data_IF_445499106548
#
_entry.id   IF_445499106548
#
_cell.length_a   1.000
_cell.length_b   1.000
_cell.length_c   1.000
_cell.angle_alpha   90.00
_cell.angle_beta   90.00
_cell.angle_gamma   90.00
#
_symmetry.space_group_name_H-M   'P 1'
#
loop_
_entity.id
_entity.type
_entity.pdbx_description
1 polymer ?
#
# COMPACT_ATOMS: atom_id res chain seq x y z
N UNK A 1 -65.59 30.32 2.24
CA UNK A 1 -65.26 29.56 2.86
C UNK A 1 -63.56 28.89 2.13
N UNK A 2 -62.28 29.53 2.47
CA UNK A 2 -61.49 28.94 1.20
C UNK A 2 -60.74 29.12 1.91
N UNK A 3 -59.83 28.90 3.59
CA UNK A 3 -58.55 29.16 4.15
C UNK A 3 -57.95 28.18 4.58
N UNK A 4 -58.63 27.01 4.56
CA UNK A 4 -58.21 25.67 5.32
C UNK A 4 -57.45 24.29 4.45
N UNK A 5 -56.81 24.62 3.15
CA UNK A 5 -56.96 23.72 2.31
C UNK A 5 -55.28 24.01 1.86
N UNK A 6 -54.61 24.89 2.47
CA UNK A 6 -53.31 25.29 1.60
C UNK A 6 -52.17 24.92 2.87
N UNK A 7 -52.86 24.66 4.10
CA UNK A 7 -51.32 24.27 5.46
C UNK A 7 -51.23 22.82 5.19
N UNK A 8 -52.07 22.27 4.90
CA UNK A 8 -51.81 20.72 5.04
C UNK A 8 -50.81 20.47 4.15
N UNK A 9 -51.01 21.03 3.21
CA UNK A 9 -49.78 20.47 1.63
C UNK A 9 -48.18 20.50 1.99
N UNK A 10 -47.85 21.87 3.00
CA UNK A 10 -46.39 22.04 3.14
C UNK A 10 -46.09 21.58 4.09
N UNK A 11 -46.88 20.68 4.72
CA UNK A 11 -46.39 19.34 6.16
C UNK A 11 -46.03 18.10 5.57
N UNK A 12 -46.54 18.00 4.28
CA UNK A 12 -45.86 16.48 2.96
C UNK A 12 -44.55 16.67 2.90
N UNK A 13 -44.42 17.76 2.71
CA UNK A 13 -42.72 18.00 1.90
C UNK A 13 -41.98 17.95 2.11
N UNK A 14 -41.78 17.87 3.60
CA UNK A 14 -40.49 18.51 4.45
C UNK A 14 -39.58 17.05 4.44
N UNK A 15 -40.57 16.23 5.39
CA UNK A 15 -40.24 14.75 5.47
C UNK A 15 -39.91 13.55 4.09
N UNK A 16 -40.10 14.03 3.07
CA UNK A 16 -40.01 13.14 1.51
C UNK A 16 -38.24 14.20 1.27
N UNK A 17 -38.18 15.28 1.75
CA UNK A 17 -37.37 15.80 1.44
C UNK A 17 -35.84 15.31 2.16
N UNK A 18 -35.99 15.17 3.81
CA UNK A 18 -35.45 14.75 4.55
C UNK A 18 -35.08 13.02 4.20
N UNK A 19 -35.45 12.57 3.89
CA UNK A 19 -35.87 10.65 3.17
C UNK A 19 -34.72 10.63 2.39
N UNK A 20 -34.97 11.91 1.43
CA UNK A 20 -33.83 11.43 0.01
C UNK A 20 -32.51 11.81 0.31
N UNK A 21 -32.11 13.20 1.13
CA UNK A 21 -30.82 13.45 1.55
C UNK A 21 -30.43 12.57 2.64
N UNK A 22 -31.11 11.95 3.41
CA UNK A 22 -30.20 10.75 4.06
C UNK A 22 -30.31 9.15 3.31
N UNK A 23 -30.57 9.23 2.27
CA UNK A 23 -30.17 7.65 1.00
C UNK A 23 -29.28 8.75 0.31
N UNK A 24 -29.01 9.70 -0.22
CA UNK A 24 -28.05 10.02 -0.75
C UNK A 24 -26.21 10.06 -0.11
N UNK A 25 -26.76 9.99 1.14
CA UNK A 25 -25.31 10.18 1.69
C UNK A 25 -24.94 9.03 2.12
N UNK A 26 -25.82 7.93 2.52
CA UNK A 26 -25.31 6.12 2.19
C UNK A 26 -24.77 5.62 1.46
N UNK A 27 -24.96 6.21 0.40
CA UNK A 27 -24.75 5.75 -1.04
C UNK A 27 -23.44 5.79 -1.37
N UNK A 28 -22.43 7.18 -0.78
CA UNK A 28 -20.90 7.55 -1.09
C UNK A 28 -20.13 7.02 0.21
N UNK A 29 -20.83 6.39 1.32
CA UNK A 29 -20.51 5.55 1.99
C UNK A 29 -19.97 4.03 1.70
N UNK A 30 -20.97 3.51 1.32
CA UNK A 30 -20.76 2.28 0.72
C UNK A 30 -19.47 1.73 -0.51
N UNK A 31 -19.34 3.07 -1.89
CA UNK A 31 -18.90 3.12 -2.48
C UNK A 31 -16.84 3.26 -2.16
N UNK A 32 -16.69 3.46 -0.47
CA UNK A 32 -15.49 3.39 -0.06
C UNK A 32 -15.16 2.36 0.30
N UNK A 33 -15.86 1.21 0.77
CA UNK A 33 -15.54 -0.05 1.77
C UNK A 33 -15.24 -0.97 0.01
N UNK A 34 -14.94 -0.96 -1.18
CA UNK A 34 -14.75 -1.90 -2.16
C UNK A 34 -13.37 -1.74 -2.83
N UNK A 35 -12.60 -0.75 -2.25
CA UNK A 35 -11.16 -0.80 -2.94
C UNK A 35 -10.39 -1.54 -2.52
N UNK A 36 -9.53 -2.59 -2.73
CA UNK A 36 -8.42 -3.35 -2.11
C UNK A 36 -7.46 -2.32 -2.35
N UNK A 37 -6.54 -2.48 -1.18
CA UNK A 37 -5.49 -1.47 -1.36
C UNK A 37 -4.47 -2.15 -2.46
N UNK A 38 -3.85 -1.14 -3.13
CA UNK A 38 -3.27 -1.47 -4.15
C UNK A 38 -1.69 -1.21 -3.89
N UNK A 39 -0.48 -1.63 -4.20
CA UNK A 39 0.88 -0.92 -4.52
C UNK A 39 0.97 0.27 -5.74
N UNK A 40 1.52 1.26 -4.90
CA UNK A 40 1.45 2.23 -5.26
C UNK A 40 3.28 2.35 -5.88
N UNK A 41 4.20 1.98 -4.98
CA UNK A 41 5.86 2.03 -4.95
C UNK A 41 6.29 3.51 -3.91
N UNK A 42 7.69 3.54 -4.24
CA UNK A 42 8.15 4.46 -2.80
C UNK A 42 8.05 5.63 -3.49
N UNK A 43 7.91 6.53 -4.64
CA UNK A 43 7.76 7.80 -4.42
C UNK A 43 6.13 8.27 -4.41
N UNK A 44 5.03 7.55 -4.34
CA UNK A 44 4.23 7.72 -3.86
C UNK A 44 3.88 8.12 -1.83
N UNK A 45 5.00 7.30 -1.91
CA UNK A 45 5.32 8.01 -0.14
C UNK A 45 5.84 9.18 0.07
N UNK A 46 7.19 9.40 -0.91
CA UNK A 46 8.09 10.37 -0.82
C UNK A 46 7.23 11.86 -0.31
N UNK A 47 5.90 11.71 -1.32
CA UNK A 47 4.96 13.05 -1.19
C UNK A 47 4.72 13.67 0.37
N UNK A 48 4.39 12.89 1.54
CA UNK A 48 4.51 13.03 3.02
C UNK A 48 5.79 12.53 3.38
N UNK A 49 6.54 11.76 2.92
CA UNK A 49 7.70 10.97 4.11
C UNK A 49 9.20 11.09 3.15
N UNK A 50 9.40 12.47 3.14
CA UNK A 50 10.16 12.72 2.59
C UNK A 50 11.60 12.58 2.49
N UNK A 51 11.84 12.61 4.56
CA UNK A 51 12.96 12.34 5.15
C UNK A 51 12.94 10.56 5.18
N UNK A 52 11.93 9.91 5.61
CA UNK A 52 12.24 8.56 5.36
C UNK A 52 12.76 7.87 4.19
N UNK A 53 12.39 8.63 3.22
CA UNK A 53 12.28 8.42 1.67
C UNK A 53 13.69 8.68 1.65
N UNK A 54 14.21 9.28 1.41
CA UNK A 54 15.86 9.91 1.46
C UNK A 54 16.76 9.27 1.58
N UNK A 55 16.79 8.94 3.38
CA UNK A 55 17.37 7.69 4.02
C UNK A 55 17.04 6.26 3.85
N UNK A 56 16.06 5.68 3.44
CA UNK A 56 15.86 4.30 2.88
C UNK A 56 16.45 4.30 1.00
N UNK A 57 16.57 5.40 0.55
CA UNK A 57 17.27 5.44 -0.72
C UNK A 57 18.54 5.57 -0.58
N UNK A 58 19.25 6.07 0.49
CA UNK A 58 20.98 6.23 0.50
C UNK A 58 21.32 5.54 1.36
N UNK A 59 20.49 4.65 1.72
CA UNK A 59 21.25 3.63 3.17
C UNK A 59 20.83 2.15 3.05
N UNK A 60 19.29 2.36 2.92
CA UNK A 60 19.03 1.16 2.82
C UNK A 60 19.29 0.22 1.52
N UNK A 61 19.70 -1.18 1.68
CA UNK A 61 20.03 -1.98 0.04
C UNK A 61 19.04 -2.59 -0.51
N UNK A 62 17.88 -2.75 0.00
CA UNK A 62 16.63 -2.59 -0.32
C UNK A 62 16.48 -2.27 -1.54
N UNK A 63 16.38 -0.44 -1.38
CA UNK A 63 16.53 0.34 -2.46
C UNK A 63 16.66 -0.31 -4.01
N UNK A 64 17.79 -0.61 -3.53
CA UNK A 64 18.48 -1.34 -4.86
C UNK A 64 18.35 -2.63 -5.02
N UNK A 65 17.73 -3.66 -4.85
CA UNK A 65 17.40 -4.96 -3.98
C UNK A 65 18.21 -5.78 -5.79
N UNK A 66 16.74 -4.72 -6.92
CA UNK A 66 16.61 -5.75 -8.15
C UNK A 66 18.56 -5.69 -8.90
N UNK A 67 19.23 -4.57 -8.85
CA UNK A 67 20.32 -4.77 -8.89
C UNK A 67 21.43 -6.11 -8.68
N UNK A 68 21.12 -7.00 -7.51
CA UNK A 68 21.54 -8.43 -7.31
C UNK A 68 20.79 -9.11 -8.63
N UNK A 69 19.47 -9.28 -8.80
CA UNK A 69 18.85 -9.91 -9.68
C UNK A 69 19.57 -9.77 -10.90
N UNK A 70 20.06 -8.85 -11.48
CA UNK A 70 20.53 -7.51 -12.82
C UNK A 70 21.66 -8.46 -12.90
N UNK A 71 22.99 -8.51 -12.04
CA UNK A 71 23.93 -9.29 -11.81
C UNK A 71 24.21 -11.01 -11.66
N UNK A 72 23.36 -11.31 -11.01
CA UNK A 72 23.45 -13.18 -11.05
C UNK A 72 22.45 -13.57 -11.96
N UNK A 73 21.52 -12.98 -13.03
CA UNK A 73 20.17 -13.21 -13.64
C UNK A 73 21.36 -14.06 -14.65
N UNK A 74 22.50 -14.08 -15.35
CA UNK A 74 23.39 -14.47 -16.27
C UNK A 74 23.41 -15.93 -16.14
N UNK A 75 22.75 -17.38 -16.96
CA UNK A 75 23.19 -18.24 -16.74
C UNK A 75 21.88 -18.82 -15.78
N UNK A 76 20.91 -18.08 -15.39
CA UNK A 76 19.61 -18.67 -14.71
C UNK A 76 18.56 -19.17 -15.69
N UNK A 77 17.87 -20.11 -15.43
CA UNK A 77 16.50 -20.00 -16.28
C UNK A 77 15.59 -19.08 -16.07
N UNK A 78 14.24 -18.85 -16.54
CA UNK A 78 13.26 -18.13 -16.02
C UNK A 78 13.05 -18.01 -15.03
N UNK A 79 12.49 -19.47 -14.52
CA UNK A 79 11.82 -19.59 -13.23
C UNK A 79 13.13 -19.70 -11.95
N UNK A 80 14.12 -19.69 -12.35
CA UNK A 80 15.25 -19.61 -11.42
C UNK A 80 15.15 -18.04 -11.09
N UNK A 81 14.81 -17.18 -11.87
CA UNK A 81 15.37 -15.77 -11.60
C UNK A 81 13.72 -14.93 -10.96
N UNK A 82 12.73 -16.09 -11.38
CA UNK A 82 11.52 -15.21 -10.60
C UNK A 82 11.24 -15.56 -8.76
N UNK A 83 12.09 -16.74 -8.34
CA UNK A 83 12.18 -17.03 -7.33
C UNK A 83 13.09 -15.51 -6.33
N UNK A 84 13.81 -14.80 -7.14
CA UNK A 84 14.40 -13.75 -6.84
C UNK A 84 13.81 -12.46 -6.23
N UNK A 85 12.37 -12.18 -7.10
CA UNK A 85 11.84 -11.71 -7.52
C UNK A 85 10.62 -11.27 -5.77
N UNK A 86 10.33 -12.56 -5.33
CA UNK A 86 9.53 -12.68 -3.73
C UNK A 86 10.29 -11.56 -3.10
N UNK A 87 11.49 -11.50 -2.70
CA UNK A 87 12.27 -10.63 -2.00
C UNK A 87 12.84 -9.20 -2.29
N UNK A 88 13.12 -9.44 -3.61
CA UNK A 88 14.12 -8.43 -4.16
C UNK A 88 12.80 -7.54 -4.83
N UNK A 89 11.59 -7.64 -5.13
CA UNK A 89 10.65 -7.23 -5.27
C UNK A 89 9.40 -6.24 -4.52
N UNK A 90 8.62 -5.43 -4.73
CA UNK A 90 7.49 -4.96 -4.23
C UNK A 90 6.30 -6.02 -4.65
N UNK A 91 5.55 -6.91 -3.55
CA UNK A 91 4.22 -7.39 -3.49
C UNK A 91 4.55 -8.68 -5.07
N UNK A 92 5.70 -9.13 -5.84
CA UNK A 92 5.70 -10.40 -6.27
C UNK A 92 4.45 -11.31 -5.80
N UNK A 93 4.06 -11.70 -7.10
CA UNK A 93 2.64 -12.55 -6.84
C UNK A 93 1.87 -12.37 -6.13
N UNK A 94 1.18 -11.04 -5.65
CA UNK A 94 0.53 -10.27 -5.16
C UNK A 94 -0.26 -9.61 -6.04
N UNK A 95 -1.79 -9.43 -5.84
CA UNK A 95 -2.67 -8.42 -6.68
C UNK A 95 -2.04 -6.82 -6.79
N UNK A 96 -1.79 -6.41 -7.86
CA UNK A 96 -1.42 -5.40 -8.32
C UNK A 96 0.23 -5.09 -8.02
N UNK A 97 0.73 -5.80 -7.05
CA UNK A 97 2.20 -6.26 -7.33
C UNK A 97 3.51 -6.27 -8.37
N UNK A 98 4.79 -6.92 -7.97
CA UNK A 98 5.75 -6.55 -9.50
C UNK A 98 4.99 -7.49 -10.67
N UNK A 99 4.98 -7.05 -11.74
CA UNK A 99 5.15 -8.19 -12.96
C UNK A 99 6.66 -8.14 -13.51
N UNK A 100 6.76 -6.55 -14.01
CA UNK A 100 7.67 -6.82 -14.70
C UNK A 100 8.60 -5.53 -14.40
N UNK A 101 9.69 -5.44 -15.31
CA UNK A 101 10.42 -3.90 -15.26
C UNK A 101 9.48 -3.27 -16.18
N UNK A 102 8.67 -3.55 -17.12
CA UNK A 102 8.34 -3.18 -18.39
C UNK A 102 7.03 -2.45 -17.14
N UNK A 103 6.02 -3.65 -16.79
CA UNK A 103 4.34 -3.35 -16.61
C UNK A 103 4.44 -2.62 -15.14
N UNK A 104 5.62 -2.61 -14.68
CA UNK A 104 5.39 -2.02 -12.76
C UNK A 104 6.68 -1.57 -12.54
N UNK A 105 7.42 -0.59 -13.42
CA UNK A 105 9.05 -0.35 -12.98
C UNK A 105 8.89 0.88 -11.49
N UNK A 106 7.58 0.88 -11.12
CA UNK A 106 7.81 1.32 -9.66
C UNK A 106 8.07 0.38 -8.53
N UNK A 107 7.92 -0.45 -8.86
CA UNK A 107 8.32 -1.76 -7.73
C UNK A 107 9.16 -2.78 -7.77
N UNK A 108 10.10 -2.27 -8.98
CA UNK A 108 10.96 -3.25 -9.15
C UNK A 108 12.27 -3.63 -8.26
N UNK A 109 12.07 -2.69 -6.80
CA UNK A 109 13.03 -2.81 -5.70
C UNK A 109 12.28 -2.86 -4.80
N UNK A 110 12.68 -3.64 -3.50
CA UNK A 110 12.06 -4.33 -2.51
C UNK A 110 12.21 -3.19 -1.21
N UNK A 111 11.07 -2.13 -1.94
CA UNK A 111 10.20 -0.93 -1.24
C UNK A 111 9.44 -0.53 -0.30
N UNK A 112 9.01 0.70 0.76
CA UNK A 112 8.23 0.72 1.51
C UNK A 112 7.47 -0.49 1.92
N UNK A 113 6.79 -0.98 0.87
CA UNK A 113 4.91 -1.69 0.82
C UNK A 113 5.77 -3.49 0.96
N UNK A 114 7.16 -3.00 0.69
CA UNK A 114 7.65 -4.98 1.44
C UNK A 114 6.98 -5.05 3.08
N UNK A 115 7.37 -3.86 3.90
CA UNK A 115 7.78 -3.87 5.19
C UNK A 115 5.91 -3.34 5.42
N UNK A 116 5.60 -2.64 4.94
CA UNK A 116 4.32 -1.76 5.06
C UNK A 116 2.94 -2.08 4.64
N UNK A 117 2.90 -3.04 3.76
CA UNK A 117 1.72 -3.72 3.22
C UNK A 117 1.16 -2.38 1.80
N UNK A 118 0.30 -2.94 0.77
CA UNK A 118 -0.48 -2.17 0.04
C UNK A 118 -0.58 -0.78 0.22
N UNK A 119 -0.04 0.59 -0.03
CA UNK A 119 -0.38 2.06 0.85
C UNK A 119 -1.45 2.50 -0.43
N UNK A 120 -1.84 2.21 -1.31
CA UNK A 120 -2.92 3.37 -2.11
C UNK A 120 -3.74 3.97 -1.05
N UNK A 121 -4.53 3.38 -0.48
CA UNK A 121 -5.83 3.58 0.72
C UNK A 121 -5.23 4.85 1.42
N UNK A 122 -3.50 4.42 2.05
CA UNK A 122 -3.07 5.67 3.22
C UNK A 122 -3.05 6.89 2.69
N UNK A 123 -2.20 6.69 1.16
CA UNK A 123 -1.60 7.68 0.31
C UNK A 123 -2.89 8.11 0.05
N UNK A 124 -4.33 7.91 0.11
CA UNK A 124 -5.51 8.63 -0.50
C UNK A 124 -6.05 9.51 0.91
N UNK A 125 -6.01 8.78 1.63
CA UNK A 125 -6.67 9.36 3.36
C UNK A 125 -5.63 9.97 4.08
N UNK A 126 -4.46 9.35 4.21
CA UNK A 126 -3.38 10.20 5.08
C UNK A 126 -3.86 9.05 6.75
N UNK A 127 -5.28 8.50 6.56
CA UNK A 127 -5.12 7.86 7.96
C UNK A 127 -3.92 6.37 8.40
N UNK A 128 -3.83 6.86 9.37
CA UNK A 128 -2.09 5.32 9.79
C UNK A 128 -2.52 4.17 9.90
N UNK A 129 -4.09 4.14 10.10
CA UNK A 129 -5.32 2.69 10.40
C UNK A 129 -4.65 2.12 8.88
N UNK A 130 -4.87 2.74 7.86
CA UNK A 130 -4.69 2.02 6.52
C UNK A 130 -3.42 1.41 5.91
N UNK A 131 -2.39 1.55 6.85
CA UNK A 131 -1.23 1.42 6.67
C UNK A 131 -0.78 0.39 7.94
N UNK A 132 0.22 -0.39 7.70
CA UNK A 132 0.78 -1.18 8.70
C UNK A 132 2.08 -0.58 9.27
N UNK A 133 1.99 0.15 10.26
CA UNK A 133 2.85 1.57 11.01
C UNK A 133 3.65 0.68 12.33
N UNK A 134 3.11 -0.82 12.46
CA UNK A 134 4.20 -1.09 13.70
C UNK A 134 4.80 -2.36 12.92
N UNK A 135 6.38 -2.81 12.83
CA UNK A 135 6.73 -3.94 11.99
C UNK A 135 7.25 -5.03 12.89
N UNK A 136 6.81 -5.96 13.10
CA UNK A 136 7.58 -7.11 14.04
C UNK A 136 8.33 -7.77 13.06
N UNK A 137 9.43 -8.59 14.03
CA UNK A 137 10.43 -9.51 13.61
C UNK A 137 9.61 -10.53 12.46
N UNK A 138 8.48 -10.82 12.34
CA UNK A 138 7.61 -11.63 11.48
C UNK A 138 7.57 -11.21 10.08
N UNK A 139 7.24 -9.43 9.74
CA UNK A 139 7.42 -8.98 8.92
C UNK A 139 8.75 -9.45 8.59
N UNK A 140 10.37 -9.73 8.82
CA UNK A 140 11.11 -9.98 8.38
C UNK A 140 11.37 -10.80 7.61
N UNK A 141 10.59 -11.90 8.06
CA UNK A 141 11.27 -13.57 7.92
C UNK A 141 10.68 -13.93 6.64
N UNK A 142 10.08 -12.94 5.99
CA UNK A 142 9.51 -13.58 5.25
C UNK A 142 10.45 -13.32 3.96
N UNK A 143 11.66 -12.72 4.27
CA UNK A 143 12.58 -12.58 3.25
C UNK A 143 13.92 -12.99 3.63
N UNK A 144 14.07 -12.58 5.00
CA UNK A 144 15.20 -13.11 6.09
C UNK A 144 15.12 -14.33 6.76
N UNK A 145 15.28 -15.37 5.71
CA UNK A 145 15.03 -17.13 6.42
C UNK A 145 16.40 -16.80 7.52
N UNK A 146 16.46 -18.39 8.10
CA UNK A 146 17.87 -18.92 8.73
C UNK A 146 18.57 -19.83 7.83
N UNK A 147 17.85 -19.91 6.40
CA UNK A 147 18.41 -20.59 5.34
C UNK A 147 19.40 -19.32 4.73
N UNK A 148 18.98 -18.03 4.64
CA UNK A 148 19.55 -17.35 4.20
C UNK A 148 19.74 -16.35 4.31
N UNK A 149 20.11 -16.00 5.41
CA UNK A 149 20.75 -14.89 6.71
C UNK A 149 21.01 -16.09 7.91
N UNK A 150 22.26 -16.27 8.23
CA UNK A 150 23.06 -16.94 9.00
C UNK A 150 23.18 -16.07 10.19
N UNK A 151 23.01 -14.58 10.43
CA UNK A 151 22.94 -13.72 11.53
C UNK A 151 21.60 -12.74 11.07
N UNK A 152 20.52 -12.85 11.61
CA UNK A 152 19.72 -12.01 11.63
C UNK A 152 19.94 -11.36 12.49
N UNK A 153 19.82 -9.97 12.72
CA UNK A 153 19.85 -8.95 14.03
C UNK A 153 18.66 -8.29 13.54
N UNK A 154 17.51 -8.13 14.08
CA UNK A 154 16.50 -7.56 13.71
C UNK A 154 16.36 -6.36 14.06
N UNK A 155 17.25 -6.31 15.40
CA UNK A 155 17.30 -4.70 16.38
C UNK A 155 18.29 -3.40 15.80
N UNK A 156 19.35 -4.16 15.43
CA UNK A 156 19.73 -2.81 14.66
C UNK A 156 19.13 -2.15 13.05
N UNK A 157 18.47 -3.51 12.27
CA UNK A 157 17.68 -3.30 11.17
C UNK A 157 16.92 -2.20 11.58
N UNK A 158 15.98 -2.26 12.43
CA UNK A 158 15.12 -1.68 12.40
C UNK A 158 15.43 0.15 12.97
N UNK A 159 16.73 -0.01 13.91
CA UNK A 159 16.91 1.31 14.61
C UNK A 159 17.89 2.08 13.62
N UNK A 160 18.72 1.62 12.55
CA UNK A 160 19.88 2.42 12.08
C UNK A 160 19.56 1.78 10.96
N UNK A 161 18.88 0.86 10.00
CA UNK A 161 18.69 0.85 8.61
C UNK A 161 17.30 0.94 7.75
N UNK A 162 16.58 0.62 8.58
CA UNK A 162 15.14 0.68 8.08
C UNK A 162 14.58 2.19 7.02
N UNK A 163 14.90 3.13 8.25
CA UNK A 163 14.46 4.55 7.49
C UNK A 163 14.88 5.21 8.57
#
# INVERSE_FOLDING_TARGET
MEAGMRKSMLFAIIPIALLFFVSLSSRQQWARCSEQPRYVGPEKCKECHAAEYANFMEFNKKAHSFQSIAQQRKGLEEQEVKKCFECHTTGYGKEGGFRSEEETPQLKNAGCEVCHGPGSVHAETGDPADIKGKLTNKDCESCHTSERVSAFNYKPLIYGGAH
#
